data_IF_373193773583
#
_entry.id   IF_373193773583
#
_cell.length_a   1.000
_cell.length_b   1.000
_cell.length_c   1.000
_cell.angle_alpha   90.00
_cell.angle_beta   90.00
_cell.angle_gamma   90.00
#
_symmetry.space_group_name_H-M   'P 1'
#
loop_
_entity.id
_entity.type
_entity.pdbx_description
1 polymer ?
#
# COMPACT_ATOMS: atom_id res chain seq x y z
N UNK A 1 -9.90 1.19 -16.10
CA UNK A 1 -10.87 2.73 -16.03
C UNK A 1 -11.73 2.32 -14.80
N UNK A 2 -12.43 1.39 -14.67
CA UNK A 2 -13.32 1.17 -13.46
C UNK A 2 -12.66 1.93 -12.26
N UNK A 3 -11.67 1.14 -12.16
CA UNK A 3 -11.21 1.74 -10.47
C UNK A 3 -10.80 3.03 -10.80
N UNK A 4 -10.00 3.48 -11.82
CA UNK A 4 -10.30 4.69 -11.69
C UNK A 4 -10.73 5.89 -11.78
N UNK A 5 -12.11 5.70 -12.16
CA UNK A 5 -13.52 6.24 -12.41
C UNK A 5 -13.64 6.36 -10.65
N UNK A 6 -13.83 5.12 -10.09
CA UNK A 6 -14.06 5.06 -8.56
C UNK A 6 -12.98 5.85 -7.32
N UNK A 7 -11.66 5.75 -8.45
CA UNK A 7 -10.76 6.62 -7.41
C UNK A 7 -11.08 8.28 -7.68
N UNK A 8 -11.64 8.95 -8.62
CA UNK A 8 -11.87 10.02 -9.03
C UNK A 8 -13.28 10.40 -7.62
N UNK A 9 -14.15 9.68 -8.05
CA UNK A 9 -15.30 9.59 -6.59
C UNK A 9 -14.40 9.71 -5.14
N UNK A 10 -14.15 8.81 -5.07
CA UNK A 10 -13.69 8.63 -3.39
C UNK A 10 -12.53 9.38 -2.73
N UNK A 11 -11.69 9.90 -3.87
CA UNK A 11 -10.53 10.89 -3.36
C UNK A 11 -10.57 12.47 -4.18
N UNK A 12 -11.47 12.32 -4.98
CA UNK A 12 -11.69 13.64 -5.30
C UNK A 12 -13.03 14.41 -5.23
N UNK A 13 -14.24 13.48 -5.07
CA UNK A 13 -15.58 13.79 -5.21
C UNK A 13 -16.20 14.02 -6.32
N UNK A 14 -15.76 13.38 -7.22
CA UNK A 14 -16.34 13.64 -8.62
C UNK A 14 -17.53 12.52 -9.03
N UNK A 15 -18.51 13.05 -8.68
CA UNK A 15 -20.17 12.74 -9.17
C UNK A 15 -20.38 12.01 -10.10
N UNK A 16 -19.74 12.66 -11.51
CA UNK A 16 -19.80 12.36 -12.78
C UNK A 16 -18.81 11.20 -13.27
N UNK A 17 -17.92 10.56 -11.91
CA UNK A 17 -17.15 9.70 -12.25
C UNK A 17 -17.60 8.48 -11.84
N UNK A 18 -18.22 8.68 -10.76
CA UNK A 18 -19.75 8.17 -10.09
C UNK A 18 -20.59 7.16 -11.20
N UNK A 19 -21.23 8.34 -11.79
CA UNK A 19 -22.06 8.04 -12.66
C UNK A 19 -21.77 7.23 -14.04
N UNK A 20 -20.47 7.55 -14.66
CA UNK A 20 -20.51 6.53 -15.49
C UNK A 20 -19.34 5.28 -14.89
N UNK A 21 -18.92 5.17 -14.02
CA UNK A 21 -18.95 3.73 -13.15
C UNK A 21 -20.04 3.21 -13.07
N UNK A 22 -21.21 3.33 -12.41
CA UNK A 22 -22.48 3.20 -12.05
C UNK A 22 -22.98 2.19 -13.51
N UNK A 23 -23.05 3.07 -14.89
CA UNK A 23 -23.33 2.69 -16.06
C UNK A 23 -22.44 1.53 -16.97
N UNK A 24 -20.80 1.50 -16.02
CA UNK A 24 -19.95 0.65 -16.64
C UNK A 24 -20.13 -0.81 -16.11
N UNK A 25 -20.85 -0.20 -14.98
CA UNK A 25 -20.52 -1.45 -13.74
C UNK A 25 -21.98 -2.16 -14.28
N UNK A 26 -23.22 -1.59 -14.99
CA UNK A 26 -24.53 -2.08 -15.04
C UNK A 26 -24.40 -2.60 -16.67
N UNK A 27 -23.56 -2.44 -17.59
CA UNK A 27 -22.95 -3.05 -18.83
C UNK A 27 -22.22 -4.80 -18.55
N UNK A 28 -21.52 -4.15 -17.84
CA UNK A 28 -20.71 -5.33 -17.51
C UNK A 28 -21.50 -6.70 -16.87
N UNK A 29 -22.14 -6.28 -15.69
CA UNK A 29 -23.01 -7.21 -15.48
C UNK A 29 -24.45 -7.42 -15.97
N UNK A 30 -24.67 -6.98 -16.98
CA UNK A 30 -25.66 -7.89 -17.75
C UNK A 30 -24.78 -8.65 -18.76
N UNK A 31 -23.71 -8.02 -19.37
CA UNK A 31 -23.18 -8.72 -20.27
C UNK A 31 -22.77 -10.31 -19.68
N UNK A 32 -21.98 -10.20 -18.87
CA UNK A 32 -21.84 -11.53 -18.00
C UNK A 32 -22.80 -12.69 -17.42
N UNK A 33 -23.94 -11.88 -17.45
CA UNK A 33 -25.28 -12.56 -16.49
C UNK A 33 -26.20 -13.81 -17.94
N UNK A 34 -26.08 -12.02 -19.17
CA UNK A 34 -26.01 -13.46 -20.29
C UNK A 34 -25.69 -14.45 -20.94
N UNK A 35 -24.26 -13.99 -20.59
CA UNK A 35 -23.04 -15.15 -21.13
C UNK A 35 -23.34 -16.10 -20.11
N UNK A 36 -23.48 -16.07 -18.73
CA UNK A 36 -23.54 -17.12 -17.97
C UNK A 36 -24.76 -17.74 -18.33
N UNK A 37 -25.92 -17.07 -18.51
CA UNK A 37 -27.50 -17.85 -19.13
C UNK A 37 -26.91 -18.50 -20.20
N UNK A 38 -26.47 -18.25 -21.14
CA UNK A 38 -26.60 -18.68 -22.59
C UNK A 38 -25.69 -20.12 -22.33
N UNK A 39 -24.57 -20.10 -21.63
CA UNK A 39 -23.26 -20.97 -21.61
C UNK A 39 -23.09 -21.37 -20.50
N UNK A 40 -23.52 -21.12 -19.33
CA UNK A 40 -23.04 -21.39 -17.63
C UNK A 40 -21.96 -20.88 -16.92
N UNK A 41 -22.42 -20.89 -15.88
CA UNK A 41 -21.23 -20.07 -15.25
C UNK A 41 -19.81 -21.04 -15.45
N UNK A 42 -19.60 -21.86 -15.70
CA UNK A 42 -18.17 -22.88 -16.06
C UNK A 42 -17.65 -21.71 -17.03
N UNK A 43 -18.83 -21.59 -18.04
CA UNK A 43 -17.56 -20.53 -19.12
C UNK A 43 -17.43 -19.28 -18.61
N UNK A 44 -17.89 -18.45 -17.69
CA UNK A 44 -17.69 -17.24 -17.09
C UNK A 44 -16.37 -17.36 -16.33
N UNK A 45 -16.05 -18.32 -15.63
CA UNK A 45 -15.06 -19.19 -14.84
C UNK A 45 -13.85 -19.71 -15.67
N UNK A 46 -13.78 -19.90 -16.90
CA UNK A 46 -13.48 -20.30 -17.92
C UNK A 46 -12.75 -19.07 -18.62
N UNK A 47 -13.32 -17.59 -18.59
CA UNK A 47 -13.12 -16.50 -19.38
C UNK A 47 -12.36 -15.56 -18.51
N UNK A 48 -11.92 -16.45 -16.65
CA UNK A 48 -11.11 -15.33 -15.96
C UNK A 48 -9.88 -16.44 -15.76
N UNK A 49 -9.94 -17.50 -16.70
CA UNK A 49 -8.09 -17.69 -16.90
C UNK A 49 -7.17 -16.79 -17.59
N UNK A 50 -8.08 -15.82 -18.12
CA UNK A 50 -7.41 -14.70 -19.22
C UNK A 50 -7.27 -13.58 -17.89
N UNK A 51 -6.00 -12.77 -18.24
CA UNK A 51 -6.03 -11.97 -17.35
C UNK A 51 -6.56 -11.04 -17.19
N UNK A 52 -7.89 -10.58 -16.09
CA UNK A 52 -9.05 -9.70 -15.82
C UNK A 52 -8.49 -8.79 -14.90
N UNK A 53 -7.10 -8.70 -14.32
CA UNK A 53 -6.75 -7.27 -13.39
C UNK A 53 -7.88 -7.62 -12.44
N UNK A 54 -7.77 -6.35 -11.61
CA UNK A 54 -8.53 -6.01 -10.18
C UNK A 54 -9.74 -5.84 -10.41
N UNK A 55 -10.80 -6.30 -12.01
CA UNK A 55 -12.29 -6.17 -11.84
C UNK A 55 -13.24 -6.44 -11.12
N UNK A 56 -12.67 -7.58 -9.98
CA UNK A 56 -13.81 -7.62 -8.80
C UNK A 56 -13.37 -7.04 -7.92
N UNK A 57 -12.20 -6.88 -7.00
CA UNK A 57 -11.98 -5.37 -6.75
C UNK A 57 -12.75 -4.01 -6.99
N UNK A 58 -13.11 -3.75 -8.39
CA UNK A 58 -13.37 -2.68 -8.64
C UNK A 58 -14.99 -3.06 -8.33
N UNK A 59 -15.43 -3.75 -8.86
CA UNK A 59 -16.80 -4.38 -8.59
C UNK A 59 -17.54 -4.28 -7.26
N UNK A 60 -16.48 -4.66 -6.63
CA UNK A 60 -16.93 -4.88 -4.80
C UNK A 60 -16.76 -3.53 -4.30
N UNK A 61 -15.94 -2.53 -4.83
CA UNK A 61 -15.83 -1.00 -4.29
C UNK A 61 -16.94 -0.52 -5.31
N UNK A 62 -17.38 -0.84 -6.76
CA UNK A 62 -18.68 0.29 -7.00
C UNK A 62 -19.73 -0.78 -5.69
N UNK A 63 -19.73 -1.90 -5.32
CA UNK A 63 -21.03 -2.69 -4.80
C UNK A 63 -21.26 -1.61 -3.28
N UNK A 64 -20.30 -1.04 -2.69
CA UNK A 64 -19.88 -0.65 -1.86
C UNK A 64 -20.64 1.07 -1.95
N UNK A 65 -19.92 1.52 -2.74
CA UNK A 65 -20.31 2.95 -2.69
C UNK A 65 -22.26 3.46 -3.21
N UNK A 66 -22.43 2.30 -3.92
CA UNK A 66 -23.80 2.35 -4.73
C UNK A 66 -24.95 1.15 -3.76
N UNK A 67 -24.53 0.58 -2.89
CA UNK A 67 -25.61 -0.04 -1.91
C UNK A 67 -26.49 -1.50 -2.99
N UNK A 68 -26.64 -0.70 -4.45
CA UNK A 68 -26.95 -2.12 -5.57
C UNK A 68 -26.60 -3.30 -5.54
N UNK A 69 -27.63 -4.30 -5.14
CA UNK A 69 -27.24 -5.92 -4.91
C UNK A 69 -26.64 -6.39 -6.11
N UNK A 70 -27.08 -5.79 -7.33
CA UNK A 70 -26.85 -6.20 -8.49
C UNK A 70 -25.62 -6.07 -8.95
N UNK A 71 -24.85 -5.02 -8.26
CA UNK A 71 -23.10 -4.81 -8.03
C UNK A 71 -22.84 -6.06 -7.60
N UNK A 72 -23.03 -5.94 -6.29
CA UNK A 72 -22.55 -7.53 -5.73
C UNK A 72 -22.53 -8.73 -6.37
N UNK A 73 -23.70 -9.08 -7.05
CA UNK A 73 -24.24 -10.20 -7.78
C UNK A 73 -22.86 -10.32 -8.76
N UNK A 74 -23.01 -9.28 -9.58
CA UNK A 74 -21.77 -9.07 -10.67
C UNK A 74 -20.68 -9.44 -9.92
N UNK A 75 -20.03 -8.27 -9.32
CA UNK A 75 -18.70 -8.61 -8.56
C UNK A 75 -18.37 -10.20 -8.26
N UNK A 76 -19.57 -10.67 -7.60
CA UNK A 76 -19.27 -12.24 -6.90
C UNK A 76 -19.04 -13.28 -8.04
N UNK A 77 -19.27 -12.52 -9.64
CA UNK A 77 -19.38 -13.60 -10.54
C UNK A 77 -17.68 -13.33 -11.22
N UNK A 78 -16.88 -12.58 -10.67
CA UNK A 78 -15.40 -12.30 -10.69
C UNK A 78 -14.18 -13.20 -9.59
N UNK A 79 -15.30 -13.51 -9.02
CA UNK A 79 -14.27 -14.25 -7.25
C UNK A 79 -13.65 -15.77 -7.93
N UNK A 80 -12.61 -15.72 -8.55
CA UNK A 80 -12.20 -16.92 -9.09
C UNK A 80 -11.76 -18.30 -8.00
N UNK A 81 -12.74 -19.41 -8.74
CA UNK A 81 -13.11 -20.66 -7.62
C UNK A 81 -11.64 -21.08 -7.91
N UNK A 82 -10.99 -20.85 -9.11
CA UNK A 82 -9.71 -22.36 -9.46
C UNK A 82 -8.16 -21.41 -8.13
N UNK A 83 -8.59 -20.16 -8.09
CA UNK A 83 -7.15 -19.52 -7.30
C UNK A 83 -8.25 -19.36 -5.63
N UNK A 84 -9.28 -19.16 -5.52
CA UNK A 84 -9.69 -19.33 -3.85
C UNK A 84 -10.17 -20.65 -3.18
N UNK A 85 -10.66 -21.60 -4.35
CA UNK A 85 -10.85 -22.92 -3.85
C UNK A 85 -9.98 -23.97 -3.26
N UNK A 86 -8.43 -23.60 -3.82
CA UNK A 86 -7.34 -24.38 -3.53
C UNK A 86 -6.74 -24.22 -2.43
N UNK A 87 -7.21 -22.38 -1.95
CA UNK A 87 -6.87 -21.58 -0.65
C UNK A 87 -7.39 -22.01 0.37
N UNK A 88 -8.81 -21.79 -0.32
CA UNK A 88 -10.09 -22.80 1.30
C UNK A 88 -9.26 -24.22 1.45
N UNK A 89 -8.75 -24.72 0.42
CA UNK A 89 -8.66 -26.29 0.87
C UNK A 89 -7.40 -26.48 1.59
N UNK A 90 -6.34 -25.49 1.83
CA UNK A 90 -5.56 -25.29 2.58
C UNK A 90 -4.55 -25.65 1.58
N UNK A 91 -4.33 -25.59 0.54
CA UNK A 91 -3.65 -26.04 -0.84
C UNK A 91 -2.50 -24.86 -1.24
N UNK A 92 -1.30 -25.33 -1.37
CA UNK A 92 -0.85 -24.14 -2.19
C UNK A 92 -0.69 -24.61 -3.67
N UNK A 93 -1.41 -23.90 -4.43
CA UNK A 93 -1.47 -23.90 -6.06
C UNK A 93 -0.71 -22.92 -6.52
N UNK A 94 0.18 -22.02 -6.18
CA UNK A 94 0.56 -20.89 -6.64
C UNK A 94 1.91 -21.23 -8.15
N UNK A 95 2.65 -22.04 -7.30
CA UNK A 95 3.68 -22.25 -8.35
C UNK A 95 3.45 -22.21 -10.10
N UNK A 96 4.10 -21.85 -11.12
CA UNK A 96 3.39 -21.58 -12.59
C UNK A 96 2.46 -20.20 -12.62
N UNK A 97 1.66 -20.16 -11.69
CA UNK A 97 1.10 -18.70 -11.56
C UNK A 97 1.52 -17.73 -11.88
N UNK A 98 0.54 -16.94 -12.96
CA UNK A 98 1.05 -15.30 -12.93
C UNK A 98 0.73 -14.81 -11.97
N UNK A 99 1.80 -13.91 -10.93
CA UNK A 99 1.66 -13.40 -9.51
C UNK A 99 0.68 -12.21 -9.81
N UNK A 100 0.69 -11.04 -10.62
CA UNK A 100 -0.12 -10.08 -10.81
C UNK A 100 -1.56 -10.22 -11.06
N UNK A 101 -1.79 -11.63 -11.64
CA UNK A 101 -2.99 -11.78 -12.26
C UNK A 101 -3.37 -12.44 -10.50
N UNK A 102 -3.01 -12.98 -10.07
CA UNK A 102 -3.55 -13.71 -9.11
C UNK A 102 -3.55 -12.42 -7.49
N UNK A 103 -2.42 -11.70 -8.03
CA UNK A 103 -2.82 -10.62 -6.70
C UNK A 103 -3.50 -9.92 -6.89
N UNK A 104 -4.04 -9.58 -8.34
CA UNK A 104 -5.51 -8.55 -7.88
C UNK A 104 -6.45 -9.36 -7.96
N UNK A 105 -7.03 -10.51 -7.95
CA UNK A 105 -7.94 -11.41 -7.64
C UNK A 105 -7.77 -11.18 -6.30
N UNK A 106 -6.96 -11.58 -5.51
CA UNK A 106 -6.67 -11.37 -3.86
C UNK A 106 -7.07 -10.16 -3.28
N UNK A 107 -6.44 -9.14 -4.34
CA UNK A 107 -7.22 -7.35 -3.69
C UNK A 107 -8.91 -7.69 -3.52
N UNK A 108 -9.46 -8.03 -4.89
CA UNK A 108 -10.69 -8.61 -4.83
C UNK A 108 -11.38 -9.50 -3.65
N UNK A 109 -10.74 -10.38 -3.23
CA UNK A 109 -11.58 -10.98 -2.39
C UNK A 109 -11.25 -10.63 -1.03
N UNK A 110 -9.92 -9.54 -0.82
CA UNK A 110 -10.23 -8.89 0.97
C UNK A 110 -11.17 -7.72 0.55
N UNK A 111 -11.50 -7.52 -0.57
CA UNK A 111 -12.63 -6.15 -0.72
C UNK A 111 -14.04 -6.59 -0.76
N UNK A 112 -13.78 -7.81 -0.94
CA UNK A 112 -15.32 -8.81 -0.78
C UNK A 112 -15.47 -8.61 0.96
N UNK A 113 -14.63 -9.19 1.74
CA UNK A 113 -15.13 -9.27 3.16
C UNK A 113 -14.90 -7.54 3.61
N UNK A 114 -14.44 -6.49 3.50
CA UNK A 114 -14.89 -4.97 3.67
C UNK A 114 -16.34 -4.66 3.67
N UNK A 115 -16.81 -5.55 2.21
CA UNK A 115 -17.91 -4.77 1.83
C UNK A 115 -19.27 -5.93 2.37
N UNK A 116 -18.59 -7.14 2.87
CA UNK A 116 -20.00 -7.74 3.51
C UNK A 116 -20.02 -8.44 4.78
N UNK A 117 -18.49 -8.63 5.38
CA UNK A 117 -18.27 -8.80 6.72
C UNK A 117 -17.61 -10.28 6.60
N UNK A 118 -17.92 -11.13 5.62
CA UNK A 118 -17.67 -12.69 5.41
C UNK A 118 -15.81 -12.59 5.76
N UNK A 119 -15.89 -13.02 7.02
CA UNK A 119 -14.22 -13.62 7.66
C UNK A 119 -13.39 -14.83 7.16
N UNK A 120 -14.43 -15.52 6.20
CA UNK A 120 -13.39 -16.39 5.23
C UNK A 120 -12.41 -15.93 4.17
N UNK A 121 -12.82 -15.05 3.57
CA UNK A 121 -12.26 -14.25 2.42
C UNK A 121 -10.40 -13.23 3.16
N UNK A 122 -11.06 -12.93 4.42
CA UNK A 122 -9.64 -12.41 5.19
C UNK A 122 -8.96 -13.61 5.21
N UNK A 123 -8.97 -14.96 6.03
CA UNK A 123 -8.17 -15.99 6.24
C UNK A 123 -7.96 -16.67 4.82
N UNK A 124 -8.30 -16.57 3.75
CA UNK A 124 -7.79 -16.76 2.42
C UNK A 124 -6.75 -16.44 1.92
N UNK A 125 -7.08 -14.57 2.01
CA UNK A 125 -6.10 -13.53 1.61
C UNK A 125 -5.24 -13.68 2.90
N UNK A 126 -5.19 -14.22 4.16
CA UNK A 126 -3.93 -14.11 4.99
C UNK A 126 -3.34 -15.54 4.18
N UNK A 127 -3.90 -16.77 4.53
CA UNK A 127 -2.94 -17.80 3.60
C UNK A 127 -2.20 -17.29 2.67
N UNK A 128 -2.65 -16.86 1.82
CA UNK A 128 -2.22 -16.39 0.32
C UNK A 128 -0.90 -15.24 0.44
N UNK A 129 -1.03 -14.09 1.42
CA UNK A 129 0.25 -13.60 1.89
C UNK A 129 1.19 -14.29 2.43
N UNK A 130 0.82 -15.26 3.45
CA UNK A 130 1.89 -16.09 4.29
C UNK A 130 2.73 -16.85 2.96
N UNK A 131 1.73 -17.50 1.88
CA UNK A 131 2.43 -18.25 1.31
C UNK A 131 3.47 -17.40 0.20
N UNK A 132 3.19 -15.99 -0.21
CA UNK A 132 3.68 -15.25 -1.45
C UNK A 132 5.08 -14.78 -0.21
N UNK A 133 4.95 -14.73 1.16
CA UNK A 133 5.82 -13.36 2.01
C UNK A 133 7.20 -15.18 2.46
N UNK A 134 6.59 -15.83 3.17
CA UNK A 134 7.87 -16.78 3.25
C UNK A 134 8.22 -17.74 2.78
N UNK A 135 7.63 -17.91 1.47
CA UNK A 135 7.97 -18.82 0.32
C UNK A 135 8.49 -18.82 -1.50
N UNK A 136 7.76 -17.35 -1.34
CA UNK A 136 8.04 -16.91 -2.66
C UNK A 136 8.62 -15.23 -2.73
N UNK A 137 9.27 -14.80 -1.89
CA UNK A 137 9.67 -13.24 -1.71
C UNK A 137 11.03 -13.34 -1.27
N UNK A 138 11.85 -12.17 -2.58
CA UNK A 138 13.44 -12.19 -2.14
C UNK A 138 12.98 -11.00 -1.17
N UNK A 139 14.39 -10.86 -0.98
CA UNK A 139 14.81 -10.05 -0.06
C UNK A 139 14.54 -8.41 0.44
N UNK A 140 14.30 -8.15 -1.17
CA UNK A 140 13.16 -6.92 -1.26
C UNK A 140 12.49 -6.72 -1.09
N UNK A 141 11.22 -7.78 -0.71
CA UNK A 141 9.94 -7.92 -0.34
C UNK A 141 9.46 -8.29 -1.48
N UNK A 142 9.86 -8.10 -3.13
CA UNK A 142 9.07 -8.36 -4.08
C UNK A 142 9.19 -10.04 -4.93
N UNK A 143 8.31 -10.27 -5.54
CA UNK A 143 8.14 -11.42 -5.94
C UNK A 143 7.74 -11.85 -7.08
N UNK A 144 8.06 -13.15 -7.89
CA UNK A 144 7.97 -13.37 -8.74
C UNK A 144 9.28 -13.83 -9.89
N UNK A 145 9.19 -14.56 -10.75
CA UNK A 145 10.54 -14.54 -12.02
C UNK A 145 9.95 -14.68 -13.35
N UNK A 146 9.97 -13.89 -14.30
CA UNK A 146 9.41 -13.98 -15.56
C UNK A 146 7.81 -14.15 -14.91
N UNK A 147 7.50 -13.20 -14.56
CA UNK A 147 5.75 -13.04 -14.16
C UNK A 147 5.31 -14.03 -12.93
N UNK A 148 6.18 -14.82 -13.47
CA UNK A 148 5.42 -16.46 -12.75
C UNK A 148 5.94 -16.80 -11.26
N UNK A 149 5.45 -17.07 -10.17
CA UNK A 149 5.56 -17.78 -9.10
C UNK A 149 6.55 -19.63 -9.21
N UNK A 150 7.75 -19.31 -8.38
CA UNK A 150 8.91 -20.49 -8.55
C UNK A 150 7.97 -21.51 -7.75
N UNK A 151 8.23 -22.73 -7.85
CA UNK A 151 8.00 -23.32 -6.46
C UNK A 151 8.44 -23.07 -5.46
N UNK A 152 7.97 -23.28 -3.60
CA UNK A 152 8.08 -22.89 -2.19
C UNK A 152 9.27 -23.01 -2.31
N UNK A 153 10.09 -22.14 -1.92
CA UNK A 153 11.51 -22.30 -1.12
C UNK A 153 12.73 -22.13 -2.62
N UNK A 154 12.34 -21.85 -3.72
CA UNK A 154 13.33 -22.20 -4.73
C UNK A 154 14.16 -21.46 -5.98
N UNK A 155 13.64 -20.29 -5.12
CA UNK A 155 14.34 -18.80 -5.29
C UNK A 155 15.84 -18.56 -6.13
N UNK A 156 16.62 -19.23 -5.46
CA UNK A 156 17.89 -19.03 -5.49
C UNK A 156 18.66 -19.41 -6.84
N UNK A 157 17.54 -20.13 -7.94
CA UNK A 157 18.43 -20.68 -8.99
C UNK A 157 18.24 -19.62 -9.72
N UNK A 158 17.20 -18.78 -9.48
CA UNK A 158 16.82 -17.27 -10.39
C UNK A 158 17.40 -16.27 -10.51
N UNK A 159 18.57 -16.72 -9.69
CA UNK A 159 19.57 -15.38 -9.34
C UNK A 159 21.13 -16.01 -9.99
N UNK A 160 21.04 -17.59 -10.19
CA UNK A 160 22.38 -17.39 -10.17
C UNK A 160 22.89 -16.80 -11.77
N UNK A 161 24.24 -16.94 -11.94
CA UNK A 161 24.99 -16.35 -13.15
C UNK A 161 24.58 -17.30 -14.64
N UNK A 162 25.00 -17.21 -15.57
CA UNK A 162 24.71 -17.92 -16.81
C UNK A 162 23.80 -18.13 -17.05
N UNK A 163 22.56 -18.22 -16.67
CA UNK A 163 21.33 -19.52 -16.90
C UNK A 163 19.98 -18.94 -17.04
N UNK A 164 19.71 -17.72 -16.28
CA UNK A 164 17.91 -17.22 -16.17
C UNK A 164 18.01 -15.55 -16.92
N UNK A 165 17.11 -15.42 -17.70
CA UNK A 165 16.45 -13.97 -17.39
C UNK A 165 16.46 -13.38 -16.65
N UNK A 166 17.15 -11.94 -16.27
CA UNK A 166 17.49 -11.40 -14.96
C UNK A 166 15.77 -10.48 -14.83
N UNK A 167 15.10 -10.82 -14.77
CA UNK A 167 13.44 -10.43 -14.83
C UNK A 167 12.44 -10.99 -13.11
N UNK A 168 13.29 -10.81 -12.41
CA UNK A 168 13.06 -10.74 -11.05
C UNK A 168 11.90 -9.57 -10.40
N UNK A 169 11.00 -10.00 -9.33
CA UNK A 169 10.77 -8.74 -8.61
C UNK A 169 9.78 -7.97 -9.37
N UNK A 170 8.84 -8.07 -10.39
CA UNK A 170 8.12 -7.54 -11.01
C UNK A 170 7.45 -6.15 -9.97
N UNK A 171 7.74 -5.63 -10.83
CA UNK A 171 6.85 -3.66 -9.83
C UNK A 171 5.61 -4.44 -9.52
N UNK A 172 4.84 -4.40 -10.00
CA UNK A 172 3.43 -4.51 -9.94
C UNK A 172 3.15 -5.35 -9.09
N UNK A 173 3.75 -6.71 -9.08
CA UNK A 173 3.48 -7.90 -7.87
C UNK A 173 4.14 -6.85 -6.57
N UNK A 174 5.17 -6.31 -6.77
CA UNK A 174 5.51 -5.50 -5.36
C UNK A 174 4.19 -4.70 -4.33
N UNK A 175 3.86 -3.96 -5.34
CA UNK A 175 2.97 -2.74 -5.54
C UNK A 175 1.71 -3.38 -4.96
N UNK A 176 1.02 -4.43 -5.89
CA UNK A 176 -0.06 -5.07 -5.16
C UNK A 176 -0.11 -6.02 -3.86
N UNK A 177 1.04 -6.37 -3.67
CA UNK A 177 1.55 -6.74 -1.87
C UNK A 177 1.59 -6.17 -1.08
N UNK A 178 2.33 -4.50 -1.51
CA UNK A 178 1.79 -3.78 -0.22
C UNK A 178 0.26 -3.15 -0.33
N UNK A 179 -0.21 -3.21 -1.16
CA UNK A 179 -1.86 -3.03 -1.00
C UNK A 179 -2.58 -3.89 -0.14
N UNK A 180 -2.07 -5.38 -0.61
CA UNK A 180 -3.23 -6.56 -0.33
C UNK A 180 -2.66 -6.78 1.71
N UNK A 181 -0.94 -6.54 1.87
CA UNK A 181 -0.68 -6.23 2.85
C UNK A 181 -1.60 -5.50 4.24
N UNK A 182 -1.37 -4.11 3.35
CA UNK A 182 -2.10 -3.04 3.95
C UNK A 182 -3.44 -3.18 4.16
N UNK A 183 -3.95 -3.33 3.66
CA UNK A 183 -5.50 -4.43 3.73
C UNK A 183 -5.77 -5.36 5.34
N UNK A 184 -4.23 -6.10 4.80
CA UNK A 184 -4.70 -6.78 6.24
C UNK A 184 -4.03 -6.28 7.29
N UNK A 185 -3.38 -4.96 7.40
CA UNK A 185 -2.38 -4.81 8.57
C UNK A 185 -3.94 -4.02 8.94
N UNK A 186 -4.59 -3.30 8.22
CA UNK A 186 -5.93 -2.08 8.39
C UNK A 186 -7.14 -3.63 9.36
N UNK A 187 -7.35 -4.41 8.57
CA UNK A 187 -8.29 -5.75 9.08
C UNK A 187 -8.01 -6.19 10.67
N UNK A 188 -6.91 -6.21 10.60
CA UNK A 188 -5.93 -6.83 12.23
C UNK A 188 -6.03 -5.86 13.39
N UNK A 189 -5.82 -4.92 12.81
CA UNK A 189 -5.46 -3.43 13.37
C UNK A 189 -4.43 -2.73 13.94
N UNK A 190 -3.09 -3.27 13.14
CA UNK A 190 -2.09 -2.91 13.13
C UNK A 190 -0.73 -4.37 13.27
N UNK A 191 -0.63 -5.78 13.06
CA UNK A 191 -0.13 -6.55 13.50
C UNK A 191 1.11 -6.18 12.72
N UNK A 192 2.25 -6.34 13.17
CA UNK A 192 3.65 -5.60 13.33
C UNK A 192 4.04 -6.36 12.22
N UNK A 193 4.06 -7.77 11.69
CA UNK A 193 4.58 -8.40 10.45
C UNK A 193 4.24 -7.72 9.40
N UNK A 194 2.73 -7.65 9.10
CA UNK A 194 2.78 -6.51 8.20
C UNK A 194 3.28 -5.56 7.81
N UNK A 195 3.70 -4.45 8.94
CA UNK A 195 3.97 -3.23 9.11
C UNK A 195 5.78 -3.54 8.62
N UNK A 196 6.33 -4.50 8.94
CA UNK A 196 7.76 -4.86 8.52
C UNK A 196 7.66 -5.26 7.22
N UNK A 197 6.92 -6.05 6.69
CA UNK A 197 7.11 -6.38 5.21
C UNK A 197 7.10 -5.27 4.34
N UNK A 198 5.60 -4.28 4.79
CA UNK A 198 5.34 -3.21 3.91
C UNK A 198 6.90 -2.03 4.02
N UNK A 199 7.31 -2.01 5.30
CA UNK A 199 8.61 -1.00 5.29
C UNK A 199 9.91 -1.76 4.17
N UNK A 200 9.84 -3.31 4.14
CA UNK A 200 10.91 -3.85 3.41
C UNK A 200 10.86 -3.80 1.84
N UNK A 201 9.22 -4.03 1.75
CA UNK A 201 8.82 -3.67 0.15
C UNK A 201 8.75 -2.11 -0.23
N UNK A 202 8.27 -1.35 0.75
CA UNK A 202 8.76 -0.15 0.15
C UNK A 202 10.14 0.47 -0.17
N UNK A 203 10.82 0.56 0.82
CA UNK A 203 11.96 1.06 0.81
C UNK A 203 13.15 0.37 -0.41
N UNK A 204 12.95 -1.20 -0.25
CA UNK A 204 14.05 -2.04 -1.19
C UNK A 204 13.18 -2.39 -2.92
N UNK A 205 12.08 -2.66 -2.87
CA UNK A 205 10.99 -2.94 -3.67
C UNK A 205 10.34 -2.00 -4.64
N UNK A 206 10.06 -1.15 -4.11
CA UNK A 206 8.94 0.38 -4.95
C UNK A 206 9.85 0.99 -5.13
N UNK A 207 10.59 1.76 -3.88
CA UNK A 207 11.49 3.08 -3.75
C UNK A 207 12.95 2.73 -4.95
N UNK A 208 13.40 1.99 -5.21
CA UNK A 208 14.07 1.79 -6.47
C UNK A 208 13.14 1.44 -7.98
N UNK A 209 12.49 1.77 -7.76
CA UNK A 209 11.71 1.30 -9.24
C UNK A 209 11.67 2.67 -10.22
N UNK A 210 12.00 4.02 -9.81
CA UNK A 210 12.01 5.10 -10.39
C UNK A 210 13.07 5.34 -10.54
N UNK A 211 13.66 5.83 -11.64
CA UNK A 211 15.40 6.50 -11.79
C UNK A 211 15.22 8.04 -11.28
N UNK A 212 15.76 8.16 -9.94
CA UNK A 212 15.85 9.49 -9.14
C UNK A 212 16.07 10.96 -9.98
N UNK A 213 17.22 10.15 -10.66
CA UNK A 213 17.68 11.68 -12.36
C UNK A 213 17.22 11.91 -13.49
N UNK A 214 16.00 11.02 -13.73
CA UNK A 214 15.30 10.82 -14.59
C UNK A 214 13.72 10.40 -14.05
N UNK A 215 12.77 11.41 -13.57
CA UNK A 215 11.58 11.31 -13.31
C UNK A 215 10.37 10.74 -14.46
N UNK A 216 9.85 9.65 -14.49
CA UNK A 216 9.62 8.89 -15.63
C UNK A 216 9.83 7.68 -15.96
N UNK A 217 11.01 7.72 -15.95
CA UNK A 217 11.46 6.35 -15.93
C UNK A 217 11.09 5.51 -15.15
N UNK A 218 10.84 4.33 -15.23
CA UNK A 218 10.47 3.18 -13.92
C UNK A 218 10.97 2.12 -14.62
N UNK A 219 11.42 1.10 -13.61
CA UNK A 219 11.53 -0.56 -13.85
C UNK A 219 9.93 -1.25 -13.81
N UNK A 220 10.49 -2.27 -15.21
CA UNK A 220 9.47 -3.34 -14.87
C UNK A 220 9.49 -4.42 -14.28
N UNK A 221 11.18 -5.03 -14.29
CA UNK A 221 11.64 -5.75 -13.32
C UNK A 221 12.96 -5.34 -12.55
N UNK A 222 13.25 -5.81 -11.38
CA UNK A 222 13.98 -5.44 -10.58
C UNK A 222 14.71 -6.61 -10.06
N UNK A 223 16.17 -6.46 -11.54
CA UNK A 223 17.33 -7.46 -11.56
C UNK A 223 17.53 -7.85 -10.13
N UNK A 224 17.71 -8.58 -10.02
CA UNK A 224 18.47 -9.54 -8.19
C UNK A 224 20.28 -10.44 -8.60
N UNK A 225 20.04 -10.95 -9.77
CA UNK A 225 21.03 -11.65 -10.44
C UNK A 225 22.38 -10.84 -9.91
N UNK A 226 23.70 -11.48 -10.22
CA UNK A 226 24.86 -11.20 -9.89
C UNK A 226 25.16 -10.88 -11.08
N UNK A 227 25.86 -9.42 -11.11
CA UNK A 227 26.74 -9.06 -12.09
C UNK A 227 25.79 -7.76 -13.26
N UNK A 228 24.50 -7.95 -13.07
CA UNK A 228 23.42 -7.57 -13.23
C UNK A 228 23.31 -5.96 -13.42
N UNK A 229 22.73 -5.46 -14.47
CA UNK A 229 22.16 -4.21 -14.54
C UNK A 229 20.63 -3.69 -14.60
N UNK A 230 20.09 -2.65 -14.48
CA UNK A 230 19.40 -1.64 -14.22
C UNK A 230 18.90 -1.13 -16.07
N UNK A 231 20.05 -1.24 -16.82
CA UNK A 231 20.25 -0.51 -17.56
C UNK A 231 18.88 -1.65 -18.97
N UNK A 232 18.55 -0.86 -19.69
CA UNK A 232 17.97 -1.77 -20.64
C UNK A 232 18.46 -1.97 -21.94
N UNK A 233 18.30 -3.38 -21.83
CA UNK A 233 19.04 -3.73 -22.70
C UNK A 233 18.58 -3.57 -24.52
N UNK A 234 19.55 -3.71 -25.42
CA UNK A 234 19.25 -4.25 -26.53
C UNK A 234 18.59 -4.65 -27.25
N UNK A 235 18.58 -6.01 -26.61
CA UNK A 235 17.82 -7.30 -27.64
C UNK A 235 16.32 -7.24 -26.39
N UNK A 236 15.79 -6.79 -25.94
CA UNK A 236 14.58 -7.11 -24.64
C UNK A 236 13.98 -5.86 -24.40
N UNK A 237 12.29 -6.15 -24.87
CA UNK A 237 11.94 -4.39 -24.92
C UNK A 237 11.12 -4.32 -23.56
N UNK A 238 11.15 -4.89 -22.49
CA UNK A 238 10.44 -5.21 -21.07
C UNK A 238 11.27 -5.67 -19.93
N UNK A 239 12.54 -4.97 -20.44
CA UNK A 239 13.32 -5.49 -19.28
C UNK A 239 13.92 -3.65 -19.21
N UNK A 240 14.57 -3.29 -18.12
CA UNK A 240 15.18 -2.24 -17.44
C UNK A 240 14.68 -1.02 -17.50
N UNK A 241 15.40 0.02 -17.47
CA UNK A 241 14.39 1.79 -17.18
C UNK A 241 13.85 2.13 -18.44
N UNK A 242 12.16 2.33 -18.04
CA UNK A 242 11.62 2.77 -19.62
C UNK A 242 12.26 3.59 -19.56
N UNK A 243 11.48 4.17 -20.94
CA UNK A 243 11.35 6.32 -21.28
C UNK A 243 10.11 6.52 -20.78
N UNK A 244 10.05 8.13 -20.14
CA UNK A 244 8.94 8.67 -20.19
C UNK A 244 7.78 8.58 -21.12
N UNK A 245 8.07 8.21 -22.42
CA UNK A 245 6.77 8.57 -23.24
C UNK A 245 7.00 7.45 -24.40
N UNK A 246 7.89 6.60 -24.14
CA UNK A 246 8.37 5.40 -25.59
C UNK A 246 7.77 3.96 -24.57
N UNK A 247 7.31 3.62 -23.55
CA UNK A 247 7.28 2.93 -23.69
C UNK A 247 5.86 2.80 -21.90
N UNK A 248 4.72 1.57 -22.60
CA UNK A 248 3.47 1.90 -22.01
C UNK A 248 3.27 0.46 -21.40
N UNK A 249 4.01 -0.25 -20.17
CA UNK A 249 4.18 -1.09 -19.49
C UNK A 249 2.73 -1.04 -18.38
N UNK A 250 2.28 -2.45 -18.17
CA UNK A 250 1.53 -2.10 -16.39
C UNK A 250 2.08 -1.71 -15.62
N UNK A 251 3.61 -1.82 -15.40
CA UNK A 251 4.67 -1.52 -14.17
C UNK A 251 4.38 -0.03 -13.99
N UNK A 252 4.46 0.96 -15.14
CA UNK A 252 4.31 2.15 -15.56
C UNK A 252 2.77 2.97 -14.87
N UNK A 253 2.00 2.27 -15.07
CA UNK A 253 0.38 2.57 -14.47
C UNK A 253 0.60 2.12 -12.68
N UNK A 254 1.03 1.55 -12.57
CA UNK A 254 1.16 0.83 -11.26
C UNK A 254 2.77 1.60 -10.30
N UNK A 255 3.22 1.79 -11.26
CA UNK A 255 4.64 2.64 -10.52
C UNK A 255 4.09 4.12 -10.27
N UNK A 256 3.33 4.80 -11.11
CA UNK A 256 2.77 6.34 -10.30
C UNK A 256 1.88 5.75 -9.50
N UNK A 257 1.21 4.69 -9.21
CA UNK A 257 -0.01 4.50 -8.51
C UNK A 257 1.22 4.69 -6.91
N UNK A 258 2.26 3.18 -6.94
CA UNK A 258 2.91 3.12 -6.12
C UNK A 258 3.35 4.56 -5.41
N UNK A 259 4.16 5.32 -6.18
CA UNK A 259 4.49 6.60 -5.55
C UNK A 259 3.85 7.85 -4.95
N UNK A 260 2.84 7.54 -5.60
CA UNK A 260 0.86 8.14 -5.06
C UNK A 260 0.76 8.17 -3.69
N UNK A 261 1.04 6.36 -3.31
CA UNK A 261 0.76 6.27 -2.35
C UNK A 261 1.55 5.93 -0.77
N UNK A 262 2.75 6.42 -1.35
CA UNK A 262 3.98 6.23 -0.19
C UNK A 262 3.43 6.57 1.07
N UNK A 263 3.01 7.67 1.63
CA UNK A 263 2.37 7.83 2.73
C UNK A 263 1.16 7.00 3.16
N UNK A 264 0.65 5.88 2.44
CA UNK A 264 -1.01 4.95 2.86
C UNK A 264 -0.94 4.36 4.17
N UNK A 265 0.69 3.85 4.69
CA UNK A 265 0.79 3.30 5.85
C UNK A 265 1.76 3.40 7.13
N UNK A 266 1.68 4.47 6.45
CA UNK A 266 2.88 5.33 8.00
C UNK A 266 1.80 5.49 9.35
N UNK A 267 0.82 5.76 9.33
CA UNK A 267 -0.11 5.75 10.37
C UNK A 267 -1.32 4.61 10.56
N UNK A 268 -1.68 4.20 11.11
CA UNK A 268 -2.85 2.86 11.40
C UNK A 268 -3.33 3.65 12.92
N UNK A 269 -4.71 4.17 12.81
CA UNK A 269 -5.73 4.16 14.08
C UNK A 269 -6.23 2.58 14.44
N UNK A 270 -6.16 2.74 15.76
CA UNK A 270 -6.67 1.90 16.60
C UNK A 270 -8.43 1.31 16.55
N UNK A 271 -8.58 0.37 16.65
CA UNK A 271 -9.98 -0.11 16.44
C UNK A 271 -10.63 0.06 17.94
N UNK A 272 -10.18 0.43 19.18
CA UNK A 272 -10.36 0.46 19.98
C UNK A 272 -11.30 1.80 20.64
N UNK A 273 -12.58 2.21 21.11
CA UNK A 273 -13.26 3.26 21.21
C UNK A 273 -12.49 4.51 21.90
N UNK A 274 -12.10 4.25 22.78
CA UNK A 274 -11.61 5.62 23.86
C UNK A 274 -10.75 5.05 25.24
N UNK A 275 -9.69 5.81 24.93
CA UNK A 275 -9.31 7.06 24.25
C UNK A 275 -8.61 6.42 23.25
N UNK A 276 -8.92 7.32 21.82
CA UNK A 276 -8.31 6.68 20.48
C UNK A 276 -7.08 6.50 20.30
N UNK A 277 -6.74 5.70 19.45
CA UNK A 277 -5.38 5.16 19.49
C UNK A 277 -4.75 5.21 17.91
N UNK A 278 -3.54 5.34 18.11
CA UNK A 278 -2.88 5.90 16.70
C UNK A 278 -1.53 4.62 17.28
N UNK A 279 -0.84 3.90 15.75
CA UNK A 279 -0.04 3.66 15.32
C UNK A 279 0.85 3.82 14.60
N UNK A 280 2.07 4.08 14.76
CA UNK A 280 3.32 5.26 14.26
C UNK A 280 3.66 3.68 13.68
N UNK A 281 4.03 3.35 12.62
CA UNK A 281 4.49 2.16 11.82
C UNK A 281 5.69 2.21 10.74
N UNK A 282 5.56 3.45 10.16
CA UNK A 282 6.95 3.33 8.97
C UNK A 282 7.57 4.76 9.63
N UNK A 283 9.17 4.79 9.61
CA UNK A 283 10.09 5.61 9.63
C UNK A 283 10.15 6.18 8.13
N UNK A 284 8.95 7.50 8.12
CA UNK A 284 8.57 8.69 6.80
C UNK A 284 7.97 9.43 7.09
N UNK A 285 8.94 10.33 7.20
CA UNK A 285 8.09 11.95 7.70
C UNK A 285 6.75 12.42 7.24
N UNK A 286 5.88 12.98 8.13
CA UNK A 286 4.62 13.12 7.71
C UNK A 286 4.12 14.45 8.59
N UNK A 287 3.06 14.94 8.14
CA UNK A 287 2.13 15.28 8.79
C UNK A 287 0.59 15.02 9.07
N UNK A 288 0.16 14.83 9.99
CA UNK A 288 -1.47 13.51 10.32
C UNK A 288 -2.23 15.00 10.52
N UNK A 289 -3.62 15.10 10.16
CA UNK A 289 -4.65 15.77 10.68
C UNK A 289 -5.38 14.28 11.72
N UNK A 290 -5.10 14.30 12.43
CA UNK A 290 -5.86 13.29 13.36
C UNK A 290 -7.14 13.59 14.04
N UNK A 291 -8.33 13.40 13.25
CA UNK A 291 -9.14 13.99 13.50
C UNK A 291 -10.17 13.95 14.48
N UNK A 292 -10.39 12.34 14.34
CA UNK A 292 -10.90 11.58 16.09
C UNK A 292 -10.25 11.83 17.07
N UNK A 293 -8.81 12.28 17.12
CA UNK A 293 -8.59 12.65 18.61
C UNK A 293 -8.35 13.99 18.52
N UNK A 294 -8.83 15.12 18.04
CA UNK A 294 -8.78 16.25 17.29
C UNK A 294 -7.06 17.12 17.65
N UNK A 295 -6.51 16.08 16.97
CA UNK A 295 -4.77 16.78 17.65
C UNK A 295 -4.59 16.68 15.80
N UNK A 296 -3.30 17.37 15.66
CA UNK A 296 -2.42 17.69 14.22
C UNK A 296 -0.92 17.02 15.06
N UNK A 297 -0.50 16.16 13.90
CA UNK A 297 0.82 15.48 14.78
C UNK A 297 2.08 15.81 13.58
N UNK A 298 2.91 16.33 13.85
CA UNK A 298 4.27 16.09 13.05
C UNK A 298 5.48 14.72 13.11
N UNK A 299 5.37 14.36 12.21
CA UNK A 299 6.49 13.22 12.28
C UNK A 299 7.80 13.46 11.72
N UNK A 300 8.81 13.81 12.36
CA UNK A 300 9.94 13.46 11.71
C UNK A 300 10.91 12.58 11.99
N UNK A 301 11.43 12.23 10.39
CA UNK A 301 12.36 10.76 10.41
C UNK A 301 13.39 10.81 9.74
N UNK A 302 14.42 10.29 9.78
CA UNK A 302 15.43 10.18 9.37
C UNK A 302 15.41 9.63 7.90
N UNK A 303 16.40 10.21 6.93
CA UNK A 303 15.79 9.51 5.32
C UNK A 303 16.42 8.17 5.35
N UNK A 304 15.91 7.43 4.69
CA UNK A 304 16.31 6.02 4.27
C UNK A 304 17.48 5.94 3.38
N UNK A 305 18.63 5.23 3.99
CA UNK A 305 19.96 5.64 3.34
C UNK A 305 20.75 7.20 3.58
N UNK A 306 20.46 7.99 4.63
CA UNK A 306 21.02 8.85 4.93
C UNK A 306 22.38 8.20 6.27
N UNK A 307 22.09 7.13 6.47
CA UNK A 307 22.26 6.31 7.63
C UNK A 307 24.10 5.47 7.25
N UNK A 308 24.85 6.10 7.84
CA UNK A 308 25.82 4.93 7.80
C UNK A 308 25.67 4.07 8.37
N UNK A 309 26.13 2.58 8.25
CA UNK A 309 25.67 1.27 8.79
C UNK A 309 25.88 1.28 10.60
N UNK A 310 26.44 2.79 11.30
CA UNK A 310 26.74 2.33 12.61
C UNK A 310 25.61 3.45 13.15
N UNK A 311 24.81 4.36 12.16
CA UNK A 311 23.86 5.61 12.49
C UNK A 311 22.14 4.90 13.46
N UNK A 312 21.95 5.50 14.24
CA UNK A 312 20.86 4.74 14.95
C UNK A 312 19.57 5.44 14.00
N UNK A 313 19.03 4.84 13.51
CA UNK A 313 17.37 6.25 12.83
C UNK A 313 16.68 6.72 14.18
N UNK A 314 16.38 8.20 13.56
CA UNK A 314 15.91 8.48 14.63
C UNK A 314 14.38 8.74 14.50
N UNK A 315 13.17 8.41 14.94
CA UNK A 315 11.91 9.41 14.84
C UNK A 315 11.24 10.11 15.80
N UNK A 316 11.01 11.10 15.89
CA UNK A 316 10.40 12.43 16.88
C UNK A 316 9.17 12.60 16.37
N UNK A 317 8.04 12.56 16.98
CA UNK A 317 6.40 12.95 16.77
C UNK A 317 6.28 13.98 17.77
N UNK A 318 5.60 14.99 17.28
CA UNK A 318 5.92 16.48 17.83
C UNK A 318 4.07 16.57 17.91
N UNK A 319 3.29 16.86 19.02
CA UNK A 319 1.83 17.47 19.06
C UNK A 319 1.79 19.07 18.74
N UNK A 320 1.21 19.07 17.18
CA UNK A 320 1.88 21.04 16.75
C UNK A 320 0.49 21.47 17.19
N UNK A 321 -0.28 20.61 17.51
CA UNK A 321 -1.74 21.20 17.55
C UNK A 321 -2.90 20.44 18.15
N UNK A 322 -3.25 20.99 19.19
CA UNK A 322 -4.69 20.19 20.09
C UNK A 322 -5.92 21.15 19.80
N UNK A 323 -7.00 20.60 19.52
CA UNK A 323 -8.31 21.20 19.27
C UNK A 323 -9.18 21.85 20.41
N UNK A 324 -8.70 20.78 22.08
CA UNK A 324 -8.89 21.65 23.29
C UNK A 324 -8.14 21.34 24.19
N UNK A 325 -7.92 21.65 25.22
CA UNK A 325 -7.58 20.83 26.61
C UNK A 325 -7.79 19.77 27.18
N UNK A 326 -6.93 18.80 27.75
CA UNK A 326 -7.53 17.50 28.61
C UNK A 326 -8.22 16.89 27.04
N UNK A 327 -7.42 16.62 25.68
CA UNK A 327 -7.22 15.71 25.72
C UNK A 327 -6.69 14.30 25.34
N UNK A 328 -7.27 13.43 25.30
CA UNK A 328 -6.75 11.91 25.95
C UNK A 328 -6.27 11.32 24.71
N UNK A 329 -5.53 10.64 24.04
CA UNK A 329 -5.09 9.60 23.03
C UNK A 329 -3.69 8.97 23.34
N UNK A 330 -4.22 7.57 22.93
CA UNK A 330 -2.54 6.55 22.70
C UNK A 330 -1.81 6.44 21.69
N UNK A 331 -0.58 6.40 21.63
CA UNK A 331 -0.26 6.87 20.52
C UNK A 331 0.86 5.40 20.63
N UNK A 332 1.25 4.51 19.89
CA UNK A 332 1.87 3.66 20.15
C UNK A 332 3.15 3.59 18.86
N UNK A 333 4.12 3.13 19.41
CA UNK A 333 5.52 3.21 17.88
C UNK A 333 5.50 1.78 17.53
N UNK A 334 5.75 1.20 16.07
CA UNK A 334 6.06 0.00 15.79
C UNK A 334 7.77 -0.07 16.14
N UNK A 335 8.25 -1.10 16.69
CA UNK A 335 9.74 -1.48 17.64
C UNK A 335 10.03 -2.51 15.80
N UNK A 336 10.76 -1.80 15.38
CA UNK A 336 10.94 -2.88 13.66
C UNK A 336 11.87 -4.34 14.11
N UNK A 337 11.12 -5.28 13.55
CA UNK A 337 12.34 -6.96 13.86
C UNK A 337 13.64 -6.55 13.95
N UNK A 338 14.22 -6.00 13.23
CA UNK A 338 15.45 -5.73 12.87
C UNK A 338 16.32 -4.53 13.94
N UNK A 339 15.22 -3.86 14.65
CA UNK A 339 15.84 -2.93 15.45
C UNK A 339 15.97 -3.58 16.81
N UNK A 340 17.53 -3.95 17.55
CA UNK A 340 18.09 -4.65 18.54
C UNK A 340 18.08 -3.71 19.90
N UNK A 341 18.15 -2.31 19.70
CA UNK A 341 18.48 -1.58 21.31
C UNK A 341 17.56 -0.46 20.79
N UNK A 342 15.92 -0.46 21.04
CA UNK A 342 15.35 0.34 21.52
C UNK A 342 15.21 1.38 22.61
N UNK A 343 15.33 2.89 22.68
CA UNK A 343 14.78 3.73 23.27
C UNK A 343 14.09 4.73 22.77
N UNK A 344 13.61 5.26 23.85
CA UNK A 344 12.76 6.37 23.86
C UNK A 344 12.53 6.98 24.67
N UNK A 345 12.17 8.56 24.18
CA UNK A 345 12.23 9.55 25.76
C UNK A 345 11.24 10.83 25.12
N UNK A 346 10.34 10.83 26.33
CA UNK A 346 9.17 11.72 26.01
C UNK A 346 9.71 12.94 26.56
N UNK A 347 9.09 14.25 25.94
CA UNK A 347 9.84 15.58 26.47
C UNK A 347 8.41 16.17 26.87
N UNK A 348 7.81 17.27 27.88
CA UNK A 348 6.99 18.15 27.46
C UNK A 348 7.63 19.51 27.37
N UNK A 349 7.63 20.05 26.18
CA UNK A 349 7.75 21.37 26.27
C UNK A 349 7.14 22.27 26.97
N UNK A 350 8.11 22.79 27.54
CA UNK A 350 8.24 23.94 29.03
C UNK A 350 7.02 24.87 28.15
N UNK A 351 5.44 25.19 28.93
CA UNK A 351 4.52 25.87 28.50
C UNK A 351 5.57 27.44 28.48
N UNK A 352 5.29 27.94 27.11
CA UNK A 352 5.45 29.37 26.76
C UNK A 352 4.66 30.17 27.91
N UNK A 353 5.45 31.25 28.61
CA UNK A 353 4.59 31.54 29.56
C UNK A 353 4.18 32.39 28.78
N UNK A 354 2.47 32.85 28.84
CA UNK A 354 1.80 33.86 27.88
C UNK A 354 2.99 34.95 28.15
N UNK A 355 2.67 35.82 26.86
CA UNK A 355 3.96 36.42 26.64
C UNK A 355 2.26 38.05 27.39
N UNK A 356 2.62 38.42 28.34
CA UNK A 356 2.10 39.85 28.85
C UNK A 356 3.13 40.91 28.38
N UNK A 357 3.08 41.39 27.41
CA UNK A 357 3.81 42.35 26.68
C UNK A 357 3.36 43.39 28.10
N UNK A 358 4.63 43.48 28.07
CA UNK A 358 5.20 44.70 29.29
C UNK A 358 4.68 46.23 29.26
N UNK A 359 3.20 46.41 29.45
CA UNK A 359 3.02 47.66 29.46
C UNK A 359 3.96 48.05 30.86
N UNK A 360 4.87 48.59 31.10
CA UNK A 360 5.74 48.98 32.26
C UNK A 360 6.59 49.90 31.53
N UNK A 361 6.24 51.35 32.28
CA UNK A 361 7.40 52.64 32.75
C UNK A 361 8.20 53.25 31.61
N UNK A 362 7.38 54.49 31.17
CA UNK A 362 7.80 54.83 30.59
C UNK A 362 8.12 56.47 31.53
N UNK A 363 9.68 56.36 31.96
CA UNK A 363 10.09 57.12 33.46
C UNK A 363 10.86 58.54 32.45
N UNK A 364 10.18 59.18 31.86
CA UNK A 364 10.88 60.47 31.46
C UNK A 364 11.27 61.58 32.87
N UNK A 365 12.11 61.72 32.72
CA UNK A 365 13.28 62.14 33.48
C UNK A 365 12.80 63.67 32.64
N UNK A 366 12.75 65.08 33.49
CA UNK A 366 12.88 66.32 33.65
C UNK A 366 12.97 67.43 34.84
N UNK A 367 14.15 67.23 34.73
CA UNK A 367 14.37 68.23 36.14
C UNK A 367 14.14 69.69 35.88
N UNK A 368 14.36 70.72 36.88
CA UNK A 368 14.90 71.97 36.63
C UNK A 368 13.71 72.73 37.95
N UNK A 369 14.64 73.10 39.20
CA UNK A 369 14.62 73.95 39.92
C UNK A 369 13.38 74.76 40.37
N UNK A 370 14.70 75.24 41.87
CA UNK A 370 14.28 76.42 42.92
C UNK A 370 12.65 76.76 43.49
N UNK A 371 12.86 76.72 45.00
CA UNK A 371 12.37 77.69 45.96
C UNK A 371 12.16 77.29 46.74
#
# INVERSE_FOLDING_TARGET
>A
MLAGLLQQYSLAGSHKALEIAEALGEYIGKRVRRLAAEKGLAHQFKTLNQECGGINEALWHLASLTGKAEHRATASLFDKPCLLGPLAAGQDALTGMHGNTALALMLGAQRRFEVTGEAHFTALTQRFVDLVVSKRSYATGGSTHNELWEAPGQLGHTLAHGGARHEHAESCTTHNMVRLVGMLLRASGGALAYADFIERALLNGILGTQRGSEPGAMLYFMPLGTGVSKRKPQSWRHSGWSTPFGDFWCCQGTGIEAFARLAEHIFVEGRGAAPPELFVLQLIAARLRWRRAGLVLVLEADPPGALHPAATPGLKLRVERAAAEGVHAAIAFRVPSWATSPSATLRQAAAEPPNFGGAGGGGGGGGGGGG
#
